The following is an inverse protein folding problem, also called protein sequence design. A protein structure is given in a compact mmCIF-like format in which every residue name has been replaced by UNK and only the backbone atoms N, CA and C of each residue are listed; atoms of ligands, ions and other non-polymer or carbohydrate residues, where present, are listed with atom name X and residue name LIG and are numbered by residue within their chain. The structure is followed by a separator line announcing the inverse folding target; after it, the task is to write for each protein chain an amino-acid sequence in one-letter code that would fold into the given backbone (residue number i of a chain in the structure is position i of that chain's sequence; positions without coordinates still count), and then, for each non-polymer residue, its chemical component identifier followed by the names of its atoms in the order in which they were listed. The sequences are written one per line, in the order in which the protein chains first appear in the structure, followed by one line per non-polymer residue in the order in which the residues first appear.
data_IF_654373595279
#
_entry.id   IF_654373595279
#
_cell.length_a   1.000
_cell.length_b   1.000
_cell.length_c   1.000
_cell.angle_alpha   90.00
_cell.angle_beta   90.00
_cell.angle_gamma   90.00
#
_symmetry.space_group_name_H-M   'P 1'
#
loop_
_entity.id
_entity.type
_entity.pdbx_description
1 polymer ?
#
# COMPACT_ATOMS: atom_id res chain seq x y z
N UNK A 1 -0.82 -12.14 -1.86
CA UNK A 1 0.15 -11.99 -1.43
C UNK A 1 0.60 -11.04 0.13
N UNK A 2 1.14 -11.04 1.42
CA UNK A 2 0.96 -9.74 2.24
C UNK A 2 2.41 -9.57 2.64
N UNK A 3 2.65 -8.18 2.96
CA UNK A 3 4.20 -7.79 3.00
C UNK A 3 3.66 -6.92 4.83
N UNK A 4 4.92 -6.92 5.57
CA UNK A 4 4.83 -5.77 6.55
C UNK A 4 5.82 -4.95 6.33
N UNK A 5 5.71 -3.46 6.65
CA UNK A 5 6.89 -2.48 6.43
C UNK A 5 6.27 -1.57 7.41
N UNK A 6 7.40 -1.64 8.26
CA UNK A 6 7.41 -0.33 9.64
C UNK A 6 8.50 0.67 9.48
N UNK A 7 7.73 1.68 9.64
CA UNK A 7 8.80 2.54 9.31
C UNK A 7 8.84 3.28 11.26
N UNK A 8 10.21 3.42 11.75
CA UNK A 8 10.46 4.08 12.78
C UNK A 8 11.05 5.74 12.82
N UNK A 9 9.63 6.49 12.55
CA UNK A 9 10.05 8.24 12.44
C UNK A 9 10.82 8.39 13.98
N UNK A 10 11.80 9.34 14.00
CA UNK A 10 12.87 9.83 15.19
C UNK A 10 11.55 10.40 16.16
N UNK A 11 11.34 9.77 16.89
CA UNK A 11 10.67 10.28 18.62
C UNK A 11 9.03 9.82 18.49
N UNK A 12 8.81 9.04 17.34
CA UNK A 12 6.90 8.97 17.66
C UNK A 12 7.39 7.17 17.18
N UNK A 13 5.73 6.65 17.70
CA UNK A 13 5.00 5.48 17.78
C UNK A 13 5.80 4.68 16.09
N UNK A 14 6.33 3.42 15.71
CA UNK A 14 6.70 3.10 14.56
C UNK A 14 5.37 2.71 13.83
N UNK A 15 5.58 3.37 12.64
CA UNK A 15 4.27 3.30 11.80
C UNK A 15 4.58 1.78 10.98
N UNK A 16 3.39 1.02 11.40
CA UNK A 16 3.23 -0.50 10.69
C UNK A 16 2.26 -0.32 9.21
N UNK A 17 3.04 -0.36 8.44
CA UNK A 17 2.03 -0.50 6.93
C UNK A 17 1.95 -2.05 6.00
N UNK A 18 0.68 -2.28 6.82
CA UNK A 18 0.60 -4.07 5.87
C UNK A 18 0.36 -3.60 4.86
N UNK A 19 0.70 -4.17 3.44
CA UNK A 19 0.60 -4.08 2.49
C UNK A 19 0.46 -5.89 1.84
N UNK A 20 -0.85 -5.55 1.05
CA UNK A 20 -1.95 -6.63 0.28
C UNK A 20 -1.64 -6.53 -1.24
N UNK A 21 -0.86 -7.79 -1.82
CA UNK A 21 -0.99 -7.46 -3.11
C UNK A 21 -2.48 -7.78 -3.95
N UNK A 22 -2.83 -7.44 -4.09
CA UNK A 22 -4.44 -7.68 -5.22
C UNK A 22 -4.28 -8.05 -6.62
N UNK A 23 -4.37 -9.07 -7.05
CA UNK A 23 -4.54 -8.98 -8.49
C UNK A 23 -5.15 -8.43 -9.50
N UNK A 24 -6.72 -7.76 -8.52
CA UNK A 24 -7.50 -7.19 -9.90
C UNK A 24 -7.22 -6.08 -10.18
N UNK A 25 -5.84 -5.34 -8.79
CA UNK A 25 -5.53 -4.41 -9.43
C UNK A 25 -4.61 -4.16 -10.40
N UNK A 26 -4.21 -5.16 -10.83
CA UNK A 26 -2.73 -5.39 -11.65
C UNK A 26 -3.31 -4.64 -12.73
N UNK A 27 -2.41 -3.85 -13.91
CA UNK A 27 -3.09 -3.14 -14.98
C UNK A 27 -3.78 -2.12 -14.54
N UNK A 28 -4.42 -1.50 -13.72
CA UNK A 28 -4.87 -0.40 -13.22
C UNK A 28 -3.95 0.56 -13.29
N UNK A 29 -3.95 2.19 -13.67
CA UNK A 29 -3.31 3.05 -14.06
C UNK A 29 -3.01 3.68 -12.12
N UNK A 30 -3.75 3.21 -11.10
CA UNK A 30 -3.40 3.69 -9.77
C UNK A 30 -2.24 3.35 -9.19
N UNK A 31 -1.54 3.93 -8.03
CA UNK A 31 -0.55 2.86 -7.37
C UNK A 31 -1.30 2.18 -6.30
N UNK A 32 -2.30 2.01 -6.21
CA UNK A 32 -3.34 1.37 -5.46
C UNK A 32 -3.76 2.26 -4.54
N UNK A 33 -4.22 1.75 -2.89
CA UNK A 33 -5.24 2.33 -2.35
C UNK A 33 -4.94 1.93 -0.86
N UNK A 34 -4.86 3.30 0.24
CA UNK A 34 -3.98 3.26 1.69
C UNK A 34 -5.74 3.40 2.79
N UNK A 35 -6.11 2.52 3.30
CA UNK A 35 -7.20 1.80 4.21
C UNK A 35 -6.64 2.92 5.69
N UNK A 36 -6.89 3.83 5.56
CA UNK A 36 -6.19 4.59 6.48
C UNK A 36 -6.80 4.19 8.04
N UNK A 37 -7.81 3.49 8.08
CA UNK A 37 -8.01 3.04 9.92
C UNK A 37 -7.28 1.63 10.40
N UNK A 38 -7.00 1.26 9.20
CA UNK A 38 -5.84 -0.28 9.67
C UNK A 38 -4.66 0.06 8.83
N UNK A 39 -4.49 0.76 8.11
CA UNK A 39 -2.99 1.40 7.82
C UNK A 39 -2.16 0.30 6.83
N UNK A 40 -3.82 -0.48 6.06
CA UNK A 40 -3.46 -1.12 5.12
C UNK A 40 -3.41 -1.16 3.29
N UNK A 41 -2.24 -1.10 2.57
CA UNK A 41 -1.78 -0.62 1.16
C UNK A 41 -2.55 -2.07 0.12
N UNK A 42 -3.67 -1.41 -0.43
CA UNK A 42 -4.09 -2.46 -1.18
C UNK A 42 -3.80 -2.11 -2.86
N UNK A 43 -2.82 -2.97 -3.19
CA UNK A 43 -1.85 -3.02 -4.37
C UNK A 43 -1.74 -3.80 -5.66
N UNK A 44 -1.32 -3.65 -6.87
CA UNK A 44 -1.47 -4.25 -7.68
C UNK A 44 0.13 -4.77 -7.56
N UNK A 45 0.34 -5.79 -8.64
CA UNK A 45 1.76 -6.28 -8.74
C UNK A 45 3.04 -5.56 -8.89
N UNK A 46 3.16 -4.19 -9.58
CA UNK A 46 4.16 -3.55 -9.99
C UNK A 46 4.31 -2.63 -8.64
N UNK A 47 3.23 -2.09 -7.88
CA UNK A 47 3.51 -1.41 -6.37
C UNK A 47 3.73 -2.36 -5.75
N UNK A 48 3.30 -3.11 -5.49
CA UNK A 48 3.86 -4.61 -4.57
C UNK A 48 5.34 -4.73 -4.77
N UNK A 49 5.83 -5.32 -5.82
CA UNK A 49 7.22 -5.06 -5.95
C UNK A 49 8.21 -4.33 -5.55
N UNK A 50 7.78 -2.93 -5.77
CA UNK A 50 8.20 -1.82 -4.94
C UNK A 50 8.32 -1.83 -3.62
N UNK A 51 7.12 -2.28 -2.87
CA UNK A 51 7.52 -2.54 -1.24
C UNK A 51 7.95 -3.45 -0.76
N UNK A 52 8.13 -4.36 -1.70
CA UNK A 52 9.15 -5.86 -1.61
C UNK A 52 10.43 -5.65 -1.43
N UNK A 53 11.18 -4.77 -2.82
CA UNK A 53 12.14 -4.54 -3.29
C UNK A 53 13.24 -3.48 -3.22
N UNK A 54 12.00 -2.38 -3.26
CA UNK A 54 12.42 -0.76 -3.96
C UNK A 54 12.87 -0.39 -2.69
N UNK A 55 13.75 0.71 -3.05
CA UNK A 55 14.92 1.41 -1.59
C UNK A 55 13.95 2.71 -1.04
N UNK A 56 14.40 2.76 0.14
CA UNK A 56 13.21 3.84 1.35
C UNK A 56 12.81 5.04 0.53
N UNK A 57 13.40 5.33 -0.43
CA UNK A 57 12.59 6.70 -1.42
C UNK A 57 11.40 6.09 -2.02
N UNK A 58 11.52 5.09 -2.96
CA UNK A 58 10.75 4.62 -3.51
C UNK A 58 9.55 4.25 -2.43
N UNK A 59 9.79 3.58 -1.60
CA UNK A 59 8.90 3.18 -0.69
C UNK A 59 8.06 4.01 0.24
N UNK A 60 8.49 5.28 -0.24
CA UNK A 60 8.26 6.47 0.47
C UNK A 60 7.15 7.57 -0.66
N UNK A 61 8.35 7.65 -1.91
CA UNK A 61 7.14 7.96 -2.87
C UNK A 61 5.61 7.19 -3.22
N UNK A 62 5.78 5.56 -3.26
CA UNK A 62 5.25 5.30 -3.85
C UNK A 62 3.79 5.27 -2.39
N UNK A 63 4.55 5.31 -0.97
CA UNK A 63 3.46 5.20 -0.27
C UNK A 63 2.47 6.43 0.11
N UNK A 64 3.40 7.47 -0.38
CA UNK A 64 2.55 9.32 -0.73
C UNK A 64 1.66 9.05 -1.84
N UNK A 65 1.87 8.54 -2.81
CA UNK A 65 0.74 8.67 -4.24
C UNK A 65 -0.35 7.33 -4.36
N UNK A 66 -0.32 6.52 -3.10
CA UNK A 66 -1.63 5.93 -2.66
C UNK A 66 -2.55 6.65 -2.53
N UNK A 67 -3.97 5.92 -3.38
CA UNK A 67 -5.74 6.87 -3.19
C UNK A 67 -5.74 6.55 -1.66
N UNK A 68 -5.90 7.49 -0.48
CA UNK A 68 -6.17 7.06 0.59
C UNK A 68 -7.82 6.94 0.73
N UNK A 69 -8.26 5.91 1.18
CA UNK A 69 -9.91 5.57 1.34
C UNK A 69 -9.41 5.47 3.25
N UNK A 70 -10.74 5.81 3.90
CA UNK A 70 -11.15 4.59 4.90
C UNK A 70 -11.87 3.90 5.15
N UNK A 71 -11.91 3.00 4.43
CA UNK A 71 -12.63 1.34 4.25
C UNK A 71 -12.44 1.07 2.81
N UNK A 72 -11.57 0.07 2.32
CA UNK A 72 -11.32 -0.18 1.29
C UNK A 72 -12.50 -1.69 1.09
N UNK A 73 -13.26 -1.69 -0.08
CA UNK A 73 -14.19 -3.16 -0.53
C UNK A 73 -13.43 -3.42 -1.44
N UNK A 74 -12.87 -4.59 -1.41
CA UNK A 74 -12.18 -5.51 -2.86
C UNK A 74 -12.49 -5.89 -4.04
N UNK A 75 -14.53 -6.25 -3.42
CA UNK A 75 -15.51 -6.56 -3.51
C UNK A 75 -16.50 -5.59 -4.91
N UNK A 76 -16.20 -4.50 -4.69
CA UNK A 76 -16.98 -2.88 -4.99
C UNK A 76 -16.08 -2.63 -6.55
N UNK A 77 -14.68 -3.65 -6.74
CA UNK A 77 -14.01 -2.95 -8.14
C UNK A 77 -14.58 -3.76 -9.21
N UNK A 78 -16.23 -4.69 -9.24
CA UNK A 78 -16.59 -4.94 -9.95
C UNK A 78 -17.72 -4.19 -11.06
N UNK A 79 -17.75 -3.50 -10.92
CA UNK A 79 -18.77 -2.47 -11.60
C UNK A 79 -18.13 -1.26 -12.68
#
# INVERSE_FOLDING_TARGET
MRLTWTFYPKQQPAVTLTVIYLPKLDGQSSAGYLEINSNTAYVGWNSFRVFNHGDQTEKKALFASLIRVDQFNPVAIDN
#
